data_IF_167087461237
#
_entry.id   IF_167087461237
#
_cell.length_a   1.000
_cell.length_b   1.000
_cell.length_c   1.000
_cell.angle_alpha   90.00
_cell.angle_beta   90.00
_cell.angle_gamma   90.00
#
_symmetry.space_group_name_H-M   'P 1'
#
loop_
_entity.id
_entity.type
_entity.pdbx_description
1 polymer ?
#
# COMPACT_ATOMS: atom_id res chain seq x y z
N UNK A 1 -46.08 32.67 0.44
CA UNK A 1 -45.31 32.75 1.17
C UNK A 1 -45.43 31.77 2.00
N UNK A 2 -44.86 30.34 1.86
CA UNK A 2 -43.85 30.07 2.40
C UNK A 2 -42.61 29.27 1.11
N UNK A 3 -41.85 29.27 0.81
CA UNK A 3 -41.39 28.73 -0.40
C UNK A 3 -40.80 27.26 -0.06
N UNK A 4 -39.96 26.15 -0.70
CA UNK A 4 -39.42 24.85 -0.02
C UNK A 4 -40.10 23.95 -0.93
N UNK A 5 -40.30 23.92 -2.67
CA UNK A 5 -40.02 23.23 -2.79
C UNK A 5 -38.85 23.12 -3.41
N UNK A 6 -37.74 22.90 -2.88
CA UNK A 6 -36.82 22.21 -3.55
C UNK A 6 -35.40 20.90 -2.56
N UNK A 7 -35.17 19.73 -3.50
CA UNK A 7 -33.99 19.43 -2.50
C UNK A 7 -34.77 17.91 -1.49
N UNK A 8 -34.73 17.24 -3.08
CA UNK A 8 -34.54 15.72 -3.48
C UNK A 8 -32.94 15.62 -3.04
N UNK A 9 -33.00 14.11 -2.47
CA UNK A 9 -31.91 13.83 -1.65
C UNK A 9 -31.72 13.86 -0.39
N UNK A 10 -31.57 13.02 0.39
CA UNK A 10 -30.22 11.71 0.82
C UNK A 10 -31.13 10.92 2.13
N UNK A 11 -30.40 9.62 1.40
CA UNK A 11 -30.80 7.93 2.15
C UNK A 11 -31.66 7.43 2.92
N UNK A 12 -32.19 6.08 2.22
CA UNK A 12 -32.37 4.98 3.03
C UNK A 12 -31.44 3.89 2.77
N UNK A 13 -30.53 4.20 4.02
CA UNK A 13 -29.60 3.31 4.08
C UNK A 13 -29.63 1.96 4.68
N UNK A 14 -30.40 0.94 3.32
CA UNK A 14 -29.96 -0.30 3.04
C UNK A 14 -30.41 -1.39 4.83
N UNK A 15 -31.61 -1.88 4.88
CA UNK A 15 -31.63 -2.70 5.37
C UNK A 15 -30.59 -4.06 5.29
N UNK A 16 -29.68 -4.47 6.47
CA UNK A 16 -28.67 -4.87 6.45
C UNK A 16 -29.02 -6.40 5.52
N UNK A 17 -28.96 -6.66 4.25
CA UNK A 17 -28.58 -8.03 3.73
C UNK A 17 -27.33 -8.76 4.44
N UNK A 18 -27.58 -10.10 4.86
CA UNK A 18 -26.58 -10.62 5.64
C UNK A 18 -26.12 -11.44 4.42
N UNK A 19 -24.83 -11.45 3.93
CA UNK A 19 -23.95 -12.45 3.70
C UNK A 19 -23.35 -13.60 3.80
N UNK A 20 -23.99 -14.23 4.43
CA UNK A 20 -23.13 -15.30 4.42
C UNK A 20 -22.33 -16.02 2.92
N UNK A 21 -20.90 -16.00 3.33
CA UNK A 21 -20.21 -16.65 2.04
C UNK A 21 -19.19 -18.02 2.73
N UNK A 22 -19.13 -19.14 2.50
CA UNK A 22 -18.57 -20.04 3.28
C UNK A 22 -16.91 -19.61 3.45
N UNK A 23 -16.71 -19.49 4.54
CA UNK A 23 -15.12 -19.66 4.92
C UNK A 23 -14.89 -21.46 4.02
N UNK A 24 -14.72 -21.36 3.02
CA UNK A 24 -13.66 -22.45 1.84
C UNK A 24 -12.37 -22.12 2.75
N UNK A 25 -11.78 -23.08 2.94
CA UNK A 25 -10.16 -22.69 3.10
C UNK A 25 -9.55 -22.37 1.66
N UNK A 26 -9.44 -21.47 2.06
CA UNK A 26 -8.22 -20.81 0.67
C UNK A 26 -7.53 -21.87 0.32
N UNK A 27 -7.28 -22.12 -0.46
CA UNK A 27 -5.69 -23.37 -1.17
C UNK A 27 -4.92 -22.08 -1.26
N UNK A 28 -3.55 -22.38 -0.27
CA UNK A 28 -3.14 -21.78 -0.03
C UNK A 28 -2.48 -20.63 -1.17
N UNK A 29 -2.68 -19.36 -0.51
CA UNK A 29 -2.35 -18.25 -1.54
C UNK A 29 -1.09 -18.03 -1.03
N UNK A 30 0.05 -18.36 -1.92
CA UNK A 30 0.99 -18.08 -2.15
C UNK A 30 1.45 -16.43 -1.72
N UNK A 31 1.42 -16.51 -0.22
CA UNK A 31 1.33 -14.51 0.00
C UNK A 31 3.13 -14.60 0.24
N UNK A 32 3.71 -13.72 -0.54
CA UNK A 32 5.00 -13.03 -0.73
C UNK A 32 4.87 -11.58 -0.51
N UNK A 33 6.18 -11.64 0.51
CA UNK A 33 6.52 -10.25 1.08
C UNK A 33 7.70 -9.71 0.24
N UNK A 34 7.79 -8.68 -0.13
CA UNK A 34 8.97 -8.03 -1.06
C UNK A 34 9.57 -6.63 -0.20
N UNK A 35 10.70 -6.99 0.07
CA UNK A 35 11.84 -6.02 0.70
C UNK A 35 12.38 -5.21 -0.62
N UNK A 36 12.51 -4.24 -0.27
CA UNK A 36 13.05 -3.35 -1.82
C UNK A 36 13.47 -2.28 -0.81
N UNK A 37 15.13 -1.57 -0.82
CA UNK A 37 15.71 -0.61 -0.70
C UNK A 37 15.62 0.24 -1.63
N UNK A 38 16.17 1.87 -1.22
CA UNK A 38 16.28 3.07 -2.36
C UNK A 38 16.73 3.76 -1.38
N UNK A 39 17.90 4.50 -3.04
CA UNK A 39 18.75 5.78 -2.16
C UNK A 39 18.54 6.91 -1.87
N UNK A 40 17.07 6.99 -1.51
CA UNK A 40 16.38 8.38 -0.62
C UNK A 40 15.13 7.86 -0.76
N UNK A 41 14.42 9.16 0.53
CA UNK A 41 12.99 9.00 0.56
C UNK A 41 12.23 9.59 -0.31
N UNK A 42 13.08 10.55 -1.72
CA UNK A 42 11.87 10.72 -2.48
C UNK A 42 11.53 9.69 -3.75
N UNK A 43 12.83 8.86 -4.29
CA UNK A 43 12.90 8.00 -4.80
C UNK A 43 12.04 6.76 -4.33
N UNK A 44 11.81 6.42 -3.04
CA UNK A 44 11.36 5.54 -2.69
C UNK A 44 9.22 5.65 -2.79
N UNK A 45 9.41 7.23 -2.51
CA UNK A 45 7.87 7.73 -2.62
C UNK A 45 7.42 7.37 -4.03
N UNK A 46 8.20 7.93 -4.84
CA UNK A 46 7.96 7.70 -6.18
C UNK A 46 7.98 6.24 -6.89
N UNK A 47 8.71 5.50 -6.64
CA UNK A 47 8.46 4.15 -6.65
C UNK A 47 7.20 3.79 -5.53
N UNK A 48 7.04 4.19 -5.26
CA UNK A 48 5.49 3.42 -4.16
C UNK A 48 4.48 3.54 -4.97
N UNK A 49 4.40 4.97 -5.55
CA UNK A 49 3.23 5.54 -6.28
C UNK A 49 3.24 4.96 -7.90
N UNK A 50 4.01 4.79 -8.18
CA UNK A 50 3.84 3.92 -9.56
C UNK A 50 3.57 2.15 -9.16
N UNK A 51 4.05 1.73 -8.56
CA UNK A 51 3.58 0.43 -7.97
C UNK A 51 2.24 0.39 -8.34
N UNK A 52 1.54 1.33 -7.08
CA UNK A 52 0.49 1.34 -6.25
C UNK A 52 -0.53 2.11 -7.35
N UNK A 53 -0.40 3.08 -8.13
CA UNK A 53 -1.18 3.57 -9.16
C UNK A 53 -1.30 3.46 -11.03
N UNK A 54 -0.04 3.74 -11.12
CA UNK A 54 0.37 3.42 -12.39
C UNK A 54 0.94 2.00 -13.03
N UNK A 55 1.25 1.13 -11.89
CA UNK A 55 1.49 -0.11 -12.95
C UNK A 55 0.50 -0.78 -12.37
N UNK A 56 0.12 -0.73 -11.25
CA UNK A 56 -0.94 -1.11 -10.32
C UNK A 56 -0.44 -3.04 -9.80
N UNK A 57 0.72 -3.12 -9.59
CA UNK A 57 1.51 -3.82 -9.14
C UNK A 57 1.45 -4.32 -7.98
N UNK A 58 1.21 -3.46 -7.21
CA UNK A 58 0.84 -3.36 -5.36
C UNK A 58 -0.15 -2.86 -5.17
N UNK A 59 -0.96 -3.81 -4.25
CA UNK A 59 -2.00 -2.81 -3.94
C UNK A 59 -1.77 -1.77 -2.33
N UNK A 60 -0.77 -1.95 -1.38
CA UNK A 60 0.12 -0.70 -0.99
C UNK A 60 1.33 -1.26 -0.45
N UNK A 61 1.97 0.13 -0.39
CA UNK A 61 3.64 0.01 -0.07
C UNK A 61 4.04 0.89 1.37
N UNK A 62 4.18 -0.14 2.24
CA UNK A 62 4.88 0.46 3.60
C UNK A 62 6.13 0.83 3.50
N UNK A 63 6.65 2.09 3.80
CA UNK A 63 8.15 3.31 3.35
C UNK A 63 8.52 3.35 4.97
N UNK A 64 9.63 2.64 5.27
CA UNK A 64 10.29 3.09 6.39
C UNK A 64 11.86 3.83 6.02
N UNK A 65 11.73 5.05 6.54
CA UNK A 65 12.61 5.98 6.09
C UNK A 65 14.02 5.71 7.05
N UNK A 66 15.12 5.97 6.91
CA UNK A 66 16.24 6.45 7.37
C UNK A 66 16.66 5.19 8.13
N UNK A 67 16.96 3.93 7.04
CA UNK A 67 17.85 2.56 7.24
C UNK A 67 19.14 2.98 6.86
N UNK A 68 19.43 2.03 7.67
CA UNK A 68 21.35 1.83 7.12
C UNK A 68 21.92 1.16 6.94
N UNK A 69 22.22 0.71 5.53
CA UNK A 69 22.32 -0.77 4.71
C UNK A 69 24.22 -0.67 5.26
N UNK A 70 24.50 -2.08 5.41
CA UNK A 70 26.28 -2.11 6.00
C UNK A 70 26.18 -3.45 5.07
N UNK A 71 27.00 -3.13 4.43
CA UNK A 71 27.33 -4.50 3.22
C UNK A 71 28.96 -4.11 2.82
N UNK A 72 29.78 -4.96 2.45
CA UNK A 72 31.39 -5.70 2.21
C UNK A 72 31.05 -4.92 0.48
N UNK A 73 31.57 -3.94 -0.06
CA UNK A 73 32.37 -3.85 -1.51
C UNK A 73 33.50 -3.43 -1.78
N UNK A 74 34.57 -4.00 -2.71
CA UNK A 74 35.69 -3.91 -2.56
C UNK A 74 36.50 -4.30 -1.52
N UNK A 75 36.11 -4.72 -0.92
CA UNK A 75 36.98 -5.31 0.44
C UNK A 75 37.26 -4.24 1.58
N UNK A 76 36.10 -3.27 1.35
CA UNK A 76 35.74 -2.55 2.57
C UNK A 76 34.11 -2.39 3.05
N UNK A 77 34.18 -2.75 4.34
CA UNK A 77 32.83 -1.92 4.83
C UNK A 77 32.03 -0.72 4.38
N UNK A 78 30.89 -1.12 3.83
CA UNK A 78 29.93 0.26 3.56
C UNK A 78 28.81 0.76 4.70
N UNK A 79 28.55 1.91 4.67
CA UNK A 79 27.49 2.62 5.27
C UNK A 79 26.67 3.32 4.40
N UNK A 80 25.31 3.05 4.02
CA UNK A 80 24.56 3.92 3.33
C UNK A 80 23.30 4.05 4.09
N UNK A 81 22.80 5.38 4.03
CA UNK A 81 21.33 5.67 4.46
C UNK A 81 20.48 5.23 3.05
N UNK A 82 19.97 4.85 3.38
CA UNK A 82 18.58 4.22 2.62
C UNK A 82 17.37 4.37 3.04
N UNK A 83 16.44 4.09 2.63
CA UNK A 83 14.95 3.85 2.43
C UNK A 83 14.22 2.80 2.10
N UNK A 84 13.58 2.15 3.51
CA UNK A 84 13.28 0.46 3.01
C UNK A 84 11.63 0.23 2.60
N UNK A 85 11.61 -0.27 1.39
CA UNK A 85 10.14 -0.39 1.18
C UNK A 85 9.74 -2.04 1.23
N UNK A 86 8.14 -1.72 1.98
CA UNK A 86 7.85 -3.35 1.98
C UNK A 86 6.80 -3.64 1.45
N UNK A 87 6.31 -4.23 0.69
CA UNK A 87 5.63 -5.05 -0.49
C UNK A 87 4.73 -6.40 -0.02
N UNK A 88 3.35 -5.96 0.71
CA UNK A 88 2.69 -7.25 0.96
C UNK A 88 1.73 -7.96 -0.30
#
# INVERSE_FOLDING_TARGET
MSPLRLLRHLCPSSAARAMSAAAGAAAGADLSVVYVTAPSDEVARRLAALLVQERRLAACVNIVPAVTSVYEWEGEVHHDNETLLIIP
#
